data_IF_569983919502
#
_entry.id   IF_569983919502
#
_cell.length_a   1.000
_cell.length_b   1.000
_cell.length_c   1.000
_cell.angle_alpha   90.00
_cell.angle_beta   90.00
_cell.angle_gamma   90.00
#
_symmetry.space_group_name_H-M   'P 1'
#
loop_
_entity.id
_entity.type
_entity.pdbx_description
1 polymer ?
#
# COMPACT_ATOMS: atom_id res chain seq x y z
N UNK A 1 -38.79 24.31 26.27
CA UNK A 1 -38.01 23.78 25.05
C UNK A 1 -37.13 24.83 24.58
N UNK A 2 -36.44 24.78 24.62
CA UNK A 2 -35.34 25.68 23.27
C UNK A 2 -34.05 25.21 23.54
N UNK A 3 -33.49 24.15 23.23
CA UNK A 3 -32.28 23.95 22.79
C UNK A 3 -31.72 22.75 21.56
N UNK A 4 -32.31 23.21 20.72
CA UNK A 4 -31.84 22.65 19.65
C UNK A 4 -31.18 23.10 18.53
N UNK A 5 -30.37 23.98 18.44
CA UNK A 5 -30.36 25.31 17.56
C UNK A 5 -28.63 25.63 16.89
N UNK A 6 -27.75 24.94 17.01
CA UNK A 6 -26.25 25.37 17.26
C UNK A 6 -25.26 24.69 16.82
N UNK A 7 -25.74 23.48 16.73
CA UNK A 7 -24.65 22.37 16.08
C UNK A 7 -24.07 22.83 14.61
N UNK A 8 -24.80 23.42 13.75
CA UNK A 8 -24.62 23.46 12.23
C UNK A 8 -24.39 24.74 11.97
N UNK A 9 -24.31 25.51 12.43
CA UNK A 9 -24.19 27.64 12.24
C UNK A 9 -23.26 27.94 11.14
N UNK A 10 -23.56 27.94 9.55
CA UNK A 10 -23.00 28.07 8.43
C UNK A 10 -21.74 28.61 8.97
N UNK A 11 -21.79 30.25 9.92
CA UNK A 11 -20.64 30.57 10.42
C UNK A 11 -20.05 29.84 10.87
N UNK A 12 -20.29 28.80 11.89
CA UNK A 12 -19.49 28.42 13.15
C UNK A 12 -18.17 27.57 11.60
N UNK A 13 -19.39 26.68 10.92
CA UNK A 13 -18.40 26.03 9.71
C UNK A 13 -17.57 26.41 8.75
N UNK A 14 -18.03 27.34 8.50
CA UNK A 14 -17.02 28.40 7.50
C UNK A 14 -15.69 28.66 8.10
N UNK A 15 -15.76 29.09 9.18
CA UNK A 15 -14.76 29.57 10.48
C UNK A 15 -13.77 28.47 10.37
N UNK A 16 -14.11 27.34 10.93
CA UNK A 16 -13.84 25.98 10.60
C UNK A 16 -12.98 25.43 9.34
N UNK A 17 -13.92 25.38 8.51
CA UNK A 17 -13.33 25.08 6.59
C UNK A 17 -12.36 25.79 7.08
N UNK A 18 -12.24 27.37 6.86
CA UNK A 18 -11.27 28.07 6.67
C UNK A 18 -9.82 28.12 8.02
N UNK A 19 -9.89 27.45 8.69
CA UNK A 19 -8.86 27.13 9.73
C UNK A 19 -7.64 26.62 9.32
N UNK A 20 -7.94 26.40 7.98
CA UNK A 20 -6.88 25.65 7.67
C UNK A 20 -5.94 26.51 6.80
N UNK A 21 -6.63 27.38 6.29
CA UNK A 21 -5.89 28.57 4.80
C UNK A 21 -4.55 29.42 6.26
N UNK A 22 -4.65 30.03 6.86
CA UNK A 22 -3.77 30.44 7.77
C UNK A 22 -2.18 29.43 7.98
N UNK A 23 -2.91 28.43 8.08
CA UNK A 23 -1.37 27.24 8.18
C UNK A 23 -0.84 27.05 6.97
N UNK A 24 -1.66 26.74 5.57
CA UNK A 24 -1.71 26.94 4.25
C UNK A 24 -0.71 28.21 4.31
N UNK A 25 -1.14 29.17 4.34
CA UNK A 25 -0.54 30.65 4.17
C UNK A 25 0.88 30.51 4.89
N UNK A 26 0.88 30.10 6.07
CA UNK A 26 2.14 30.40 6.98
C UNK A 26 3.10 29.33 6.73
N UNK A 27 2.86 27.79 5.94
CA UNK A 27 3.53 26.63 4.76
C UNK A 27 4.46 27.46 4.00
N UNK A 28 3.57 28.28 3.29
CA UNK A 28 4.20 29.41 2.16
C UNK A 28 5.12 30.01 2.35
N UNK A 29 4.54 31.33 3.31
CA UNK A 29 5.08 32.48 4.01
C UNK A 29 6.66 32.31 5.26
N UNK A 30 6.62 30.94 5.58
CA UNK A 30 7.42 30.94 6.78
C UNK A 30 8.47 30.17 6.62
N UNK A 31 9.83 30.02 7.03
CA UNK A 31 10.32 28.81 7.05
C UNK A 31 10.04 27.78 7.40
N UNK A 32 11.19 26.58 7.00
CA UNK A 32 10.37 25.57 7.32
C UNK A 32 10.51 24.80 8.92
N UNK A 33 11.59 25.57 9.44
CA UNK A 33 11.50 25.57 10.69
C UNK A 33 9.91 25.62 11.95
N UNK A 34 9.85 26.98 11.54
CA UNK A 34 8.49 27.57 11.84
C UNK A 34 7.07 27.04 10.86
N UNK A 35 7.29 27.11 9.93
CA UNK A 35 6.27 26.62 9.30
C UNK A 35 5.65 24.78 10.01
N UNK A 36 6.49 24.03 10.18
CA UNK A 36 6.16 23.19 10.27
C UNK A 36 5.79 22.33 11.65
N UNK A 37 6.23 22.99 12.63
CA UNK A 37 5.41 23.04 14.16
C UNK A 37 4.04 22.97 13.99
N UNK A 38 3.87 24.30 13.46
CA UNK A 38 2.49 25.30 13.36
C UNK A 38 1.45 24.51 12.73
N UNK A 39 1.67 24.16 11.94
CA UNK A 39 1.18 23.06 10.54
C UNK A 39 1.06 21.87 11.16
N UNK A 40 1.66 20.84 11.92
CA UNK A 40 1.92 19.58 12.77
C UNK A 40 0.95 19.55 13.73
N UNK A 41 1.24 21.06 14.73
CA UNK A 41 0.46 21.48 15.91
C UNK A 41 -1.35 21.56 15.55
N UNK A 42 -1.70 22.47 15.09
CA UNK A 42 -2.62 22.59 14.46
C UNK A 42 -3.41 21.41 13.91
N UNK A 43 -2.70 20.95 12.93
CA UNK A 43 -3.64 19.36 12.78
C UNK A 43 -3.82 18.05 13.52
N UNK A 44 -2.87 17.77 14.90
CA UNK A 44 -2.75 16.60 15.91
C UNK A 44 -3.70 17.39 16.93
N UNK A 45 -3.86 18.92 17.59
CA UNK A 45 -4.91 19.54 17.65
C UNK A 45 -6.31 18.75 17.37
N UNK A 46 -7.01 19.16 16.09
CA UNK A 46 -8.21 19.00 15.58
C UNK A 46 -8.36 17.40 15.01
N UNK A 47 -7.46 16.73 15.05
CA UNK A 47 -7.39 15.16 14.82
C UNK A 47 -7.91 14.91 16.37
N UNK A 48 -7.12 15.19 17.70
CA UNK A 48 -7.53 14.97 18.59
C UNK A 48 -9.09 14.95 19.11
N UNK A 49 -9.44 16.48 18.94
CA UNK A 49 -11.23 16.96 18.84
C UNK A 49 -11.84 16.20 18.00
N UNK A 50 -11.14 15.74 16.86
CA UNK A 50 -12.08 14.71 16.26
C UNK A 50 -12.38 13.41 16.68
N UNK A 51 -11.09 12.66 16.70
CA UNK A 51 -11.19 11.46 17.65
C UNK A 51 -11.92 11.47 18.82
N UNK A 52 -12.05 12.33 19.54
CA UNK A 52 -12.40 11.96 20.95
C UNK A 52 -13.92 12.06 20.64
N UNK A 53 -14.98 12.58 19.83
CA UNK A 53 -16.32 12.69 19.19
C UNK A 53 -17.29 13.09 20.33
N UNK A 54 -16.37 13.43 21.66
CA UNK A 54 -17.58 13.44 22.50
C UNK A 54 -17.84 15.48 23.03
N UNK A 55 -17.16 16.51 22.00
CA UNK A 55 -17.35 17.88 21.67
C UNK A 55 -18.16 17.59 20.58
N UNK A 56 -17.64 17.54 19.40
CA UNK A 56 -18.19 17.55 18.56
C UNK A 56 -19.02 16.55 17.33
N UNK A 57 -19.92 16.36 17.91
CA UNK A 57 -20.42 15.37 16.84
C UNK A 57 -21.20 15.70 15.27
N UNK A 58 -21.43 14.71 14.04
CA UNK A 58 -21.91 15.21 13.14
C UNK A 58 -21.15 15.99 12.34
N UNK A 59 -21.10 16.78 11.02
CA UNK A 59 -20.70 17.50 10.27
C UNK A 59 -19.56 18.41 10.58
N UNK A 60 -19.78 19.23 11.54
CA UNK A 60 -18.58 20.11 12.47
C UNK A 60 -17.10 19.27 12.41
N UNK A 61 -17.52 18.06 13.26
CA UNK A 61 -16.51 16.93 13.79
C UNK A 61 -15.96 16.37 12.24
N UNK A 62 -16.28 16.04 11.12
CA UNK A 62 -16.07 15.83 10.04
C UNK A 62 -14.87 16.77 8.99
N UNK A 63 -15.87 18.06 9.30
CA UNK A 63 -14.87 19.06 8.66
C UNK A 63 -13.76 19.48 9.73
N UNK A 64 -13.51 19.44 10.75
CA UNK A 64 -12.28 19.48 11.95
C UNK A 64 -11.50 18.48 11.17
N UNK A 65 -11.86 16.94 10.89
CA UNK A 65 -11.28 15.72 10.97
C UNK A 65 -10.69 16.02 9.70
N UNK A 66 -11.37 16.67 8.76
CA UNK A 66 -10.57 16.97 7.14
C UNK A 66 -9.49 18.01 7.39
N UNK A 67 -10.03 19.21 7.93
CA UNK A 67 -9.22 19.94 8.41
C UNK A 67 -7.71 19.56 9.14
N UNK A 68 -7.38 19.35 10.02
CA UNK A 68 -6.63 18.20 10.88
C UNK A 68 -5.70 17.09 9.91
N UNK A 69 -6.76 16.56 8.95
CA UNK A 69 -5.64 15.53 7.89
C UNK A 69 -4.78 16.61 7.37
N UNK A 70 -5.67 17.53 6.21
CA UNK A 70 -4.75 18.09 5.32
C UNK A 70 -3.87 19.19 6.05
N UNK A 71 -3.40 19.11 7.19
CA UNK A 71 -2.19 20.33 8.15
C UNK A 71 -1.21 19.08 8.24
N UNK A 72 -1.78 18.00 8.67
CA UNK A 72 -0.95 16.82 9.01
C UNK A 72 -0.28 16.52 7.91
N UNK A 73 -0.76 16.51 6.44
CA UNK A 73 -0.33 15.74 5.03
C UNK A 73 0.37 17.50 4.42
N UNK A 74 0.32 18.35 5.02
CA UNK A 74 1.07 19.42 4.34
C UNK A 74 2.44 19.86 5.24
N UNK A 75 1.88 19.44 7.07
CA UNK A 75 3.01 19.23 7.54
C UNK A 75 4.20 18.33 7.09
N UNK A 76 3.69 17.50 7.10
CA UNK A 76 4.87 15.95 6.48
C UNK A 76 5.63 16.02 4.72
N UNK A 77 4.49 17.06 4.20
CA UNK A 77 5.53 17.02 2.64
C UNK A 77 6.07 18.41 2.85
N UNK A 78 6.10 19.21 4.06
CA UNK A 78 7.19 20.35 3.77
C UNK A 78 7.91 19.73 4.97
N UNK A 79 8.45 18.71 5.66
CA UNK A 79 9.00 18.11 6.62
C UNK A 79 9.82 17.17 6.23
N UNK A 80 9.48 16.26 5.26
CA UNK A 80 10.19 15.25 4.48
C UNK A 80 10.22 15.32 2.90
N UNK A 81 11.49 15.12 2.42
CA UNK A 81 12.26 14.93 1.50
C UNK A 81 12.65 13.63 0.95
N UNK A 82 12.61 13.09 0.29
CA UNK A 82 13.12 11.61 -1.24
C UNK A 82 12.47 10.54 0.03
N UNK A 83 12.77 9.57 -0.09
CA UNK A 83 12.24 8.48 0.31
C UNK A 83 11.76 8.64 1.61
N UNK A 84 11.73 9.00 2.91
CA UNK A 84 11.42 9.66 3.97
C UNK A 84 9.63 10.50 3.72
N UNK A 85 9.70 11.11 2.86
CA UNK A 85 8.37 11.60 2.12
C UNK A 85 7.04 10.47 1.86
N UNK A 86 7.79 9.49 1.29
CA UNK A 86 6.88 8.47 0.64
C UNK A 86 6.10 7.53 2.03
N UNK A 87 7.47 7.04 2.66
CA UNK A 87 7.55 6.45 3.85
C UNK A 87 6.35 6.82 5.10
N UNK A 88 6.56 7.95 5.36
CA UNK A 88 6.24 8.75 7.08
C UNK A 88 4.27 8.99 6.26
N UNK A 89 4.03 8.97 4.83
CA UNK A 89 3.06 9.16 4.41
C UNK A 89 2.26 7.80 4.60
N UNK A 90 2.64 6.90 3.97
CA UNK A 90 2.35 5.53 3.86
C UNK A 90 2.42 4.78 5.77
N UNK A 91 3.41 5.45 6.38
CA UNK A 91 3.20 5.18 7.67
C UNK A 91 1.90 6.22 8.55
N UNK A 92 1.76 7.36 7.73
CA UNK A 92 0.88 8.04 8.51
C UNK A 92 -0.72 6.97 7.79
N UNK A 93 -1.24 6.84 6.99
CA UNK A 93 -1.84 5.79 6.75
C UNK A 93 -1.89 4.46 7.18
N UNK A 94 -1.22 3.71 7.57
CA UNK A 94 -1.27 2.35 8.57
C UNK A 94 -1.70 2.93 9.87
N UNK A 95 -1.35 4.10 10.51
CA UNK A 95 -1.99 4.62 11.73
C UNK A 95 -3.27 5.27 11.72
N UNK A 96 -3.78 5.68 10.40
CA UNK A 96 -4.98 6.20 9.94
C UNK A 96 -5.57 4.89 10.05
N UNK A 97 -5.72 3.23 9.58
CA UNK A 97 -6.13 2.15 9.38
C UNK A 97 -5.86 1.53 11.20
N UNK A 98 -5.00 2.17 11.52
CA UNK A 98 -5.53 0.77 13.06
C UNK A 98 -6.80 2.25 13.99
N UNK A 99 -6.28 3.34 13.46
CA UNK A 99 -7.45 4.35 14.02
C UNK A 99 -8.95 4.15 13.81
N UNK A 100 -9.08 3.39 12.93
CA UNK A 100 -10.25 3.79 11.64
C UNK A 100 -10.90 1.93 12.15
N UNK A 101 -10.27 1.23 12.39
CA UNK A 101 -10.61 -0.23 13.06
C UNK A 101 -11.27 0.46 14.25
N UNK A 102 -10.36 0.29 15.59
CA UNK A 102 -10.27 0.87 16.71
C UNK A 102 -11.38 2.06 17.19
N UNK A 103 -11.60 2.89 16.22
CA UNK A 103 -13.07 3.60 16.22
C UNK A 103 -14.02 3.23 15.74
N UNK A 104 -14.08 2.18 14.73
CA UNK A 104 -15.16 2.01 13.87
C UNK A 104 -15.86 3.42 12.78
N UNK A 105 -14.30 4.15 12.43
CA UNK A 105 -14.46 5.82 11.97
C UNK A 105 -14.40 5.06 10.82
N UNK A 106 -15.20 4.94 9.12
CA UNK A 106 -15.05 5.20 7.98
C UNK A 106 -14.42 6.60 7.43
N UNK A 107 -14.49 7.44 8.31
CA UNK A 107 -13.51 8.58 8.03
C UNK A 107 -12.20 8.69 8.11
N UNK A 108 -11.76 7.86 9.07
CA UNK A 108 -9.90 7.57 9.24
C UNK A 108 -10.04 6.54 7.86
N UNK A 109 -10.61 5.41 7.82
CA UNK A 109 -10.23 4.66 6.39
C UNK A 109 -10.39 5.44 5.37
N UNK A 110 -11.09 6.04 4.68
CA UNK A 110 -11.25 6.90 3.75
C UNK A 110 -9.88 8.32 4.09
N UNK A 111 -9.69 8.76 5.28
CA UNK A 111 -8.43 9.28 5.51
C UNK A 111 -7.01 8.34 5.02
N UNK A 112 -6.79 7.18 5.44
CA UNK A 112 -5.91 6.36 5.34
C UNK A 112 -5.48 5.88 3.91
N UNK A 113 -7.03 5.61 2.67
CA UNK A 113 -6.92 5.83 1.54
C UNK A 113 -6.20 6.61 1.06
N UNK A 114 -6.38 7.82 1.25
CA UNK A 114 -5.93 9.08 0.91
C UNK A 114 -4.55 9.45 0.91
N UNK A 115 -4.18 8.91 2.28
CA UNK A 115 -2.63 8.73 2.37
C UNK A 115 -1.93 8.20 2.00
N UNK A 116 -2.94 6.56 1.57
CA UNK A 116 -1.84 5.76 0.81
C UNK A 116 -1.59 5.64 -0.24
N UNK A 117 -2.72 6.68 -1.07
CA UNK A 117 -2.73 6.42 -2.17
C UNK A 117 -1.98 7.87 -2.68
N UNK A 118 -1.37 9.16 -1.99
CA UNK A 118 -0.37 10.36 -1.82
C UNK A 118 0.98 9.40 -1.63
N UNK A 119 0.86 8.98 -0.70
CA UNK A 119 2.08 8.36 -0.16
C UNK A 119 2.75 7.03 -1.15
N UNK A 120 1.95 6.45 -1.72
CA UNK A 120 2.16 4.95 -2.71
C UNK A 120 2.53 5.84 -4.29
N UNK A 121 1.80 6.51 -4.50
CA UNK A 121 2.39 7.50 -5.99
C UNK A 121 3.71 8.02 -5.55
N UNK A 122 3.66 8.73 -4.92
CA UNK A 122 5.08 9.33 -4.68
C UNK A 122 5.94 7.93 -4.40
N UNK A 123 6.17 7.28 -3.79
CA UNK A 123 6.75 5.69 -3.72
C UNK A 123 7.14 5.26 -4.59
N UNK A 124 6.14 4.97 -5.67
CA UNK A 124 6.18 4.29 -6.98
C UNK A 124 6.86 5.41 -7.85
N UNK A 125 7.08 6.69 -7.68
CA UNK A 125 7.44 7.58 -9.16
C UNK A 125 9.23 7.91 -8.79
N UNK A 126 9.15 7.77 -7.44
CA UNK A 126 10.34 8.23 -7.14
C UNK A 126 11.34 7.32 -6.32
N UNK A 127 10.92 6.20 -5.31
CA UNK A 127 11.61 5.07 -4.50
C UNK A 127 11.87 3.75 -5.24
N UNK A 128 10.42 3.21 -5.56
CA UNK A 128 10.72 1.75 -6.34
C UNK A 128 9.88 2.31 -7.60
N UNK A 129 10.65 3.06 -8.25
CA UNK A 129 10.24 3.30 -9.80
C UNK A 129 10.51 1.61 -10.51
N UNK A 130 8.96 2.04 -11.70
CA UNK A 130 9.01 0.56 -12.66
C UNK A 130 10.15 0.28 -13.52
N UNK A 131 11.27 1.42 -13.54
CA UNK A 131 12.83 1.66 -14.05
C UNK A 131 13.34 0.58 -13.03
N UNK A 132 13.26 0.78 -12.01
CA UNK A 132 14.02 -0.28 -10.93
C UNK A 132 13.76 -1.78 -10.67
N UNK A 133 12.59 -1.88 -11.06
CA UNK A 133 12.40 -3.40 -11.59
C UNK A 133 12.98 -4.11 -12.93
N UNK A 134 12.93 -3.78 -13.74
CA UNK A 134 13.23 -3.84 -15.49
C UNK A 134 14.84 -3.56 -15.74
N UNK A 135 14.68 -2.57 -15.19
CA UNK A 135 16.62 -1.83 -15.58
C UNK A 135 17.90 -2.31 -14.53
N UNK A 136 18.47 -3.01 -14.71
CA UNK A 136 19.75 -2.89 -13.51
C UNK A 136 20.47 -1.64 -14.12
N UNK A 137 20.47 -0.99 -12.86
CA UNK A 137 21.20 0.35 -12.16
C UNK A 137 21.86 0.11 -11.27
N UNK A 138 23.20 0.63 -10.87
CA UNK A 138 23.87 1.35 -9.68
C UNK A 138 23.02 1.96 -9.32
N UNK A 139 22.52 2.09 -7.48
CA UNK A 139 21.85 2.39 -6.41
C UNK A 139 22.83 2.46 -5.59
N UNK A 140 22.98 3.69 -4.59
CA UNK A 140 23.63 3.90 -3.53
C UNK A 140 22.90 3.04 -2.17
N UNK A 141 23.73 2.34 -1.28
CA UNK A 141 22.93 1.59 -0.31
C UNK A 141 21.57 1.96 0.21
N UNK A 142 21.92 3.89 0.18
CA UNK A 142 21.02 4.55 1.03
C UNK A 142 19.44 4.39 0.64
N UNK A 143 20.14 4.95 -0.78
CA UNK A 143 18.64 4.71 -1.91
C UNK A 143 17.80 3.55 -1.77
N UNK A 144 18.61 2.11 -2.23
CA UNK A 144 17.83 0.79 -1.91
C UNK A 144 17.88 0.42 -0.50
N UNK A 145 18.01 0.89 0.44
CA UNK A 145 17.29 0.83 1.70
C UNK A 145 15.67 1.67 2.05
N UNK A 146 15.73 2.86 1.47
CA UNK A 146 14.64 4.04 1.25
C UNK A 146 13.80 3.24 0.49
N UNK A 147 13.76 2.76 -0.89
CA UNK A 147 12.84 1.92 -1.71
C UNK A 147 12.67 0.94 -0.98
N UNK A 148 13.49 0.19 -0.34
CA UNK A 148 13.36 -1.34 0.51
C UNK A 148 12.20 -1.04 1.69
N UNK A 149 12.34 -0.27 2.40
CA UNK A 149 11.44 0.43 3.15
C UNK A 149 10.09 0.55 2.83
N UNK A 150 9.96 1.56 1.60
CA UNK A 150 8.81 2.25 0.75
C UNK A 150 8.07 1.19 0.26
N UNK A 151 8.74 0.21 -0.01
CA UNK A 151 7.91 -1.06 -0.89
C UNK A 151 7.74 -2.11 0.29
N UNK A 152 8.03 -2.34 1.57
CA UNK A 152 7.08 -3.16 2.56
C UNK A 152 6.20 -2.41 3.35
N UNK A 153 6.59 -0.88 3.18
CA UNK A 153 5.09 0.06 3.10
C UNK A 153 4.24 0.07 2.64
N UNK A 154 4.72 0.05 1.08
CA UNK A 154 3.55 0.16 0.19
C UNK A 154 2.53 -1.45 -0.10
N UNK A 155 3.63 -2.84 0.29
CA UNK A 155 3.08 -4.22 0.76
C UNK A 155 2.03 -3.99 1.74
N UNK A 156 2.52 -3.52 2.85
CA UNK A 156 1.70 -3.76 4.02
C UNK A 156 0.33 -2.91 4.51
N UNK A 157 0.42 -1.43 3.34
CA UNK A 157 -0.76 -0.47 3.51
C UNK A 157 -1.75 -1.56 2.36
N UNK A 158 -1.27 -2.38 1.71
CA UNK A 158 -2.07 -3.29 0.46
C UNK A 158 -2.95 -4.03 1.19
N UNK A 159 -2.33 -4.51 1.93
CA UNK A 159 -3.14 -5.40 2.67
C UNK A 159 -3.83 -4.93 4.00
N UNK A 160 -3.28 -4.11 4.81
CA UNK A 160 -4.11 -3.43 5.59
C UNK A 160 -5.36 -2.98 5.86
N UNK A 161 -5.61 -2.13 4.29
CA UNK A 161 -6.85 -1.31 3.89
C UNK A 161 -7.56 -2.31 3.75
N UNK A 162 -7.79 -3.03 2.57
CA UNK A 162 -8.65 -3.99 2.23
C UNK A 162 -9.45 -4.87 3.85
N UNK A 163 -8.22 -5.45 4.48
CA UNK A 163 -8.64 -5.71 6.02
C UNK A 163 -9.18 -5.24 6.76
N UNK A 164 -8.95 -3.62 7.22
CA UNK A 164 -9.79 -2.69 7.75
C UNK A 164 -10.92 -2.52 7.26
N UNK A 165 -11.53 -2.00 5.53
CA UNK A 165 -12.50 -2.42 4.88
C UNK A 165 -13.58 -3.27 5.09
N UNK A 166 -13.32 -4.93 5.50
CA UNK A 166 -13.88 -6.00 5.80
C UNK A 166 -14.11 -5.65 7.12
N UNK A 167 -13.64 -5.65 8.11
CA UNK A 167 -13.83 -5.50 9.27
C UNK A 167 -14.73 -4.04 9.67
N UNK A 168 -14.99 -3.09 8.85
CA UNK A 168 -16.00 -2.08 8.91
C UNK A 168 -17.10 -2.61 8.24
N UNK A 169 -17.52 -3.44 7.54
CA UNK A 169 -18.27 -4.10 6.59
C UNK A 169 -18.66 -2.99 5.56
N UNK A 170 -17.58 -2.15 4.88
CA UNK A 170 -17.63 -1.31 3.46
C UNK A 170 -17.97 -2.17 2.93
N UNK A 171 -17.39 -3.17 2.26
CA UNK A 171 -17.90 -4.02 0.75
C UNK A 171 -19.29 -4.30 0.99
N UNK A 172 -19.80 -4.29 -0.15
CA UNK A 172 -20.85 -4.33 -0.64
C UNK A 172 -21.38 -5.40 -1.22
N UNK A 173 -20.18 -6.26 -1.75
CA UNK A 173 -20.30 -7.80 -2.15
C UNK A 173 -19.46 -7.57 -3.26
N UNK A 174 -19.50 -9.39 -3.62
CA UNK A 174 -18.27 -10.16 -4.41
C UNK A 174 -18.01 -9.28 -5.76
N UNK A 175 -19.04 -9.29 -6.24
CA UNK A 175 -18.77 -8.63 -7.84
C UNK A 175 -18.18 -6.30 -7.57
N UNK A 176 -18.87 -5.69 -6.70
CA UNK A 176 -18.52 -4.44 -6.89
C UNK A 176 -17.49 -4.24 -6.22
N UNK A 177 -16.31 -5.25 -5.41
CA UNK A 177 -15.57 -4.80 -4.60
C UNK A 177 -14.54 -5.64 -5.24
N UNK A 178 -14.88 -6.64 -6.43
CA UNK A 178 -13.34 -6.88 -7.53
C UNK A 178 -12.71 -6.03 -7.33
N UNK A 179 -12.98 -5.07 -8.07
CA UNK A 179 -11.61 -3.89 -8.68
C UNK A 179 -10.93 -3.70 -7.28
N UNK A 180 -11.65 -3.21 -6.26
CA UNK A 180 -10.71 -3.05 -5.12
C UNK A 180 -9.50 -4.21 -4.84
N UNK A 181 -10.02 -5.36 -4.54
CA UNK A 181 -9.35 -6.61 -4.50
C UNK A 181 -8.24 -6.71 -5.44
N UNK A 182 -8.22 -6.38 -6.46
CA UNK A 182 -7.52 -6.57 -7.87
C UNK A 182 -6.17 -5.47 -7.25
N UNK A 183 -6.84 -4.27 -7.62
CA UNK A 183 -6.18 -2.83 -6.96
C UNK A 183 -4.70 -3.36 -5.75
N UNK A 184 -5.82 -3.62 -4.59
CA UNK A 184 -5.01 -4.33 -3.49
C UNK A 184 -3.79 -5.18 -3.58
N UNK A 185 -4.40 -6.33 -4.62
CA UNK A 185 -3.15 -7.33 -5.07
C UNK A 185 -2.49 -7.24 -6.36
N UNK A 186 -2.48 -5.65 -7.13
CA UNK A 186 -1.68 -6.01 -7.48
C UNK A 186 -0.37 -5.09 -6.90
N UNK A 187 -1.65 -3.96 -5.47
CA UNK A 187 0.29 -3.08 -4.85
C UNK A 187 0.56 -4.11 -4.03
N UNK A 188 -0.09 -5.12 -3.96
CA UNK A 188 0.72 -5.63 -2.94
C UNK A 188 2.18 -6.94 -3.44
N UNK A 189 1.31 -7.10 -4.93
CA UNK A 189 2.77 -7.92 -5.32
C UNK A 189 3.85 -6.90 -6.32
N UNK A 190 3.66 -5.87 -6.34
CA UNK A 190 4.53 -4.62 -6.37
C UNK A 190 5.49 -4.65 -5.16
N UNK A 191 4.62 -4.14 -4.33
CA UNK A 191 5.04 -3.82 -2.92
C UNK A 191 6.27 -5.40 -2.45
N UNK A 192 5.76 -6.38 -2.23
CA UNK A 192 6.39 -7.67 -2.24
C UNK A 192 7.74 -7.86 -3.26
N UNK A 193 7.62 -7.23 -4.51
CA UNK A 193 8.90 -7.16 -5.81
C UNK A 193 9.50 -6.69 -5.24
N UNK A 194 9.36 -5.14 -4.74
CA UNK A 194 10.22 -3.82 -4.57
C UNK A 194 10.99 -4.44 -2.98
N UNK A 195 10.44 -5.46 -2.45
CA UNK A 195 11.22 -5.62 -1.09
C UNK A 195 12.12 -7.04 -1.30
N UNK A 196 11.72 -8.11 -2.40
CA UNK A 196 12.72 -8.77 -2.56
C UNK A 196 14.00 -8.67 -3.26
N UNK A 197 13.85 -7.78 -4.50
CA UNK A 197 14.86 -7.31 -5.23
C UNK A 197 16.14 -6.16 -4.80
N UNK A 198 15.07 -5.13 -3.87
CA UNK A 198 15.67 -4.30 -3.24
C UNK A 198 16.79 -5.26 -1.57
N UNK A 199 16.29 -5.79 -0.87
CA UNK A 199 16.84 -6.55 -0.21
C UNK A 199 18.10 -7.64 -1.22
N UNK A 200 18.08 -8.24 -2.20
CA UNK A 200 18.47 -8.75 -2.55
C UNK A 200 20.39 -8.11 -3.74
N UNK A 201 19.62 -6.42 -3.81
CA UNK A 201 20.40 -5.81 -4.10
C UNK A 201 21.36 -4.89 -3.11
N UNK A 202 20.78 -5.50 -1.94
CA UNK A 202 21.63 -5.09 -0.91
C UNK A 202 22.65 -6.15 -0.41
N UNK A 203 22.19 -7.17 -0.56
CA UNK A 203 23.03 -8.44 -0.58
C UNK A 203 24.10 -8.96 -1.07
N UNK A 204 23.69 -8.41 -2.73
CA UNK A 204 24.80 -8.66 -3.25
C UNK A 204 24.30 -7.73 -4.52
N UNK A 205 25.85 -6.49 -4.32
CA UNK A 205 25.05 -5.34 -5.35
C UNK A 205 25.46 -5.65 -6.80
N UNK A 206 24.78 -5.02 -7.51
CA UNK A 206 25.22 -5.15 -9.54
C UNK A 206 24.05 -6.11 -9.84
N UNK A 207 24.78 -6.64 -11.27
CA UNK A 207 23.74 -7.51 -11.69
C UNK A 207 23.07 -8.81 -11.34
N UNK A 208 24.61 -9.32 -10.44
CA UNK A 208 24.46 -10.60 -10.05
C UNK A 208 23.06 -10.51 -9.26
N UNK A 209 23.00 -9.70 -7.59
CA UNK A 209 21.72 -9.34 -7.53
C UNK A 209 20.31 -8.79 -7.66
N UNK A 210 20.64 -8.13 -8.99
CA UNK A 210 19.29 -8.11 -9.88
C UNK A 210 18.75 -9.12 -10.66
N UNK A 211 20.07 -10.13 -11.11
CA UNK A 211 18.65 -11.65 -11.55
C UNK A 211 18.48 -12.63 -10.41
N UNK A 212 19.11 -12.61 -9.22
CA UNK A 212 19.21 -13.58 -7.96
C UNK A 212 17.50 -12.55 -7.41
N UNK A 213 17.63 -11.49 -7.39
CA UNK A 213 16.02 -10.96 -6.84
C UNK A 213 15.14 -11.28 -8.15
N UNK A 214 15.06 -11.40 -9.23
CA UNK A 214 14.54 -11.40 -9.53
C UNK A 214 14.02 -13.22 -9.81
N UNK A 215 14.82 -13.88 -9.74
CA UNK A 215 14.68 -15.10 -9.74
C UNK A 215 13.80 -15.50 -8.20
N UNK A 216 14.06 -15.11 -7.36
CA UNK A 216 13.65 -14.93 -5.59
C UNK A 216 12.71 -14.68 -5.39
N UNK A 217 11.76 -13.34 -6.29
CA UNK A 217 10.43 -13.00 -6.97
C UNK A 217 9.43 -14.29 -7.67
N UNK A 218 10.19 -14.82 -8.79
CA UNK A 218 9.56 -15.50 -9.42
C UNK A 218 9.36 -16.98 -8.44
N UNK A 219 10.26 -17.61 -7.68
CA UNK A 219 9.69 -18.74 -7.10
C UNK A 219 8.85 -18.92 -5.68
N UNK A 220 9.05 -17.14 -5.30
CA UNK A 220 8.16 -16.70 -4.26
C UNK A 220 6.49 -16.72 -4.97
N UNK A 221 6.30 -15.92 -5.60
CA UNK A 221 5.42 -15.80 -6.18
C UNK A 221 4.85 -17.19 -6.64
N UNK A 222 5.19 -18.21 -7.12
CA UNK A 222 5.08 -19.80 -7.44
C UNK A 222 4.82 -20.57 -6.46
N UNK A 223 5.19 -20.39 -5.21
CA UNK A 223 4.83 -20.86 -3.78
C UNK A 223 4.08 -20.36 -3.27
N UNK A 224 3.81 -18.92 -2.98
CA UNK A 224 2.60 -18.27 -3.13
C UNK A 224 1.24 -18.98 -3.57
N UNK A 225 1.58 -18.82 -5.07
CA UNK A 225 0.41 -19.48 -5.81
C UNK A 225 -0.38 -21.00 -5.50
N UNK A 226 0.46 -21.61 -5.39
CA UNK A 226 0.21 -23.45 -4.97
C UNK A 226 -0.23 -23.05 -3.36
N UNK A 227 0.25 -22.65 -2.86
CA UNK A 227 -0.29 -22.52 -0.95
C UNK A 227 -1.65 -22.17 -1.40
N UNK A 228 -1.85 -21.02 -2.33
CA UNK A 228 -3.17 -20.34 -2.84
C UNK A 228 -3.84 -21.71 -3.08
N UNK A 229 -3.84 -22.70 -4.45
CA UNK A 229 -4.03 -23.64 -4.86
C UNK A 229 -4.18 -24.79 -3.97
N UNK A 230 -3.40 -24.63 -2.88
CA UNK A 230 -3.83 -26.12 -1.66
C UNK A 230 -5.01 -25.85 -0.74
N UNK A 231 -5.16 -24.65 -0.43
CA UNK A 231 -5.96 -24.12 0.42
C UNK A 231 -7.51 -23.93 -0.10
N UNK A 232 -7.51 -23.43 -1.95
CA UNK A 232 -8.51 -22.79 -2.24
C UNK A 232 -9.14 -24.08 -2.64
N UNK A 233 -8.98 -25.59 -1.63
CA UNK A 233 -9.46 -26.76 -2.96
C UNK A 233 -11.26 -26.21 -2.86
N UNK A 234 -11.33 -25.55 -1.37
CA UNK A 234 -12.59 -25.83 -1.29
C UNK A 234 -13.33 -24.35 -0.70
N UNK A 235 -12.22 -23.50 -1.07
CA UNK A 235 -12.63 -22.08 -1.83
C UNK A 235 -12.23 -21.59 -2.77
N UNK A 236 -13.40 -21.34 -3.54
CA UNK A 236 -13.06 -20.78 -5.18
C UNK A 236 -12.52 -19.89 -5.78
N UNK A 237 -12.53 -18.66 -4.13
CA UNK A 237 -11.68 -16.98 -4.27
C UNK A 237 -10.08 -17.91 -4.48
N UNK A 238 -9.58 -18.06 -3.37
CA UNK A 238 -8.32 -18.32 -3.35
C UNK A 238 -7.75 -19.35 -4.51
N UNK A 239 -8.64 -20.40 -4.92
CA UNK A 239 -8.32 -20.96 -6.30
C UNK A 239 -7.95 -19.90 -6.98
N UNK A 240 -8.94 -19.34 -7.48
CA UNK A 240 -8.72 -18.55 -8.55
C UNK A 240 -7.88 -17.80 -8.56
N UNK A 241 -7.84 -16.94 -6.80
CA UNK A 241 -6.33 -16.33 -6.90
C UNK A 241 -5.00 -17.32 -7.12
N UNK A 242 -5.25 -18.01 -6.83
CA UNK A 242 -4.10 -18.88 -7.14
C UNK A 242 -3.57 -19.38 -8.36
N UNK A 243 -4.61 -19.49 -9.09
CA UNK A 243 -4.56 -19.60 -10.80
C UNK A 243 -4.00 -18.76 -11.88
N UNK A 244 -5.22 -17.08 -10.93
CA UNK A 244 -4.11 -15.76 -11.71
C UNK A 244 -2.76 -15.96 -10.98
N UNK A 245 -2.14 -16.07 -9.95
CA UNK A 245 -0.59 -15.66 -9.89
C UNK A 245 -0.20 -16.67 -10.62
N UNK A 246 -0.43 -18.22 -10.81
CA UNK A 246 0.15 -19.12 -11.34
C UNK A 246 0.18 -18.32 -12.67
N UNK A 247 -0.29 -18.35 -13.82
CA UNK A 247 -0.05 -17.21 -14.90
C UNK A 247 0.25 -16.46 -15.32
N UNK A 248 0.58 -15.13 -14.21
CA UNK A 248 1.78 -14.23 -13.62
C UNK A 248 2.88 -14.62 -14.11
N UNK A 249 3.26 -15.99 -12.84
CA UNK A 249 4.54 -16.18 -13.05
C UNK A 249 4.77 -16.96 -13.85
N UNK A 250 3.83 -17.88 -14.74
CA UNK A 250 3.97 -18.31 -16.17
C UNK A 250 4.46 -17.18 -17.06
N UNK A 251 4.05 -16.15 -17.17
CA UNK A 251 3.89 -15.22 -18.10
C UNK A 251 5.22 -14.38 -17.59
N UNK A 252 4.99 -14.18 -16.32
CA UNK A 252 6.76 -13.50 -16.50
C UNK A 252 8.08 -14.28 -16.60
N UNK A 253 7.70 -15.53 -16.67
CA UNK A 253 8.98 -16.86 -16.76
C UNK A 253 9.59 -16.62 -18.08
N UNK A 254 8.13 -16.69 -19.08
CA UNK A 254 7.97 -16.12 -20.41
C UNK A 254 8.93 -15.33 -21.23
N UNK A 255 8.36 -13.85 -20.52
CA UNK A 255 8.51 -13.06 -20.79
C UNK A 255 10.18 -12.42 -20.57
N UNK A 256 10.21 -12.38 -19.32
CA UNK A 256 11.71 -11.82 -18.46
C UNK A 256 12.91 -12.91 -18.45
N UNK A 257 12.93 -14.32 -18.62
CA UNK A 257 13.47 -15.15 -18.67
C UNK A 257 13.94 -15.47 -19.47
N UNK A 258 13.32 -15.79 -20.81
CA UNK A 258 13.58 -15.64 -22.25
C UNK A 258 14.39 -14.51 -22.69
N UNK A 259 14.05 -13.39 -22.69
CA UNK A 259 14.97 -11.96 -22.92
C UNK A 259 16.05 -12.04 -21.67
N UNK A 260 15.98 -12.23 -20.59
CA UNK A 260 17.26 -11.96 -19.59
C UNK A 260 18.52 -12.97 -19.23
N UNK A 261 18.26 -14.53 -19.36
CA UNK A 261 18.84 -15.23 -19.35
C UNK A 261 19.47 -16.39 -20.75
N UNK A 262 21.02 -16.61 -20.54
CA UNK A 262 21.71 -17.21 -21.73
C UNK A 262 20.95 -18.87 -21.84
N UNK A 263 21.03 -19.12 -22.75
CA UNK A 263 20.29 -20.47 -22.71
C UNK A 263 20.09 -21.54 -21.99
N UNK A 264 21.20 -21.95 -21.38
CA UNK A 264 21.10 -22.54 -19.97
C UNK A 264 20.12 -22.71 -18.85
N UNK A 265 20.07 -21.04 -18.34
CA UNK A 265 19.22 -20.88 -17.38
C UNK A 265 17.71 -20.92 -17.85
N UNK A 266 17.46 -20.63 -19.36
CA UNK A 266 16.42 -20.52 -19.98
C UNK A 266 15.72 -21.86 -19.99
N UNK A 267 16.40 -23.13 -19.76
CA UNK A 267 16.47 -24.54 -19.71
C UNK A 267 15.82 -24.65 -18.33
N UNK A 268 16.50 -24.10 -17.93
CA UNK A 268 16.42 -24.32 -16.16
C UNK A 268 15.45 -23.51 -15.51
N UNK A 269 14.74 -22.87 -16.14
CA UNK A 269 13.71 -22.03 -15.51
C UNK A 269 12.08 -22.92 -16.38
N UNK A 270 12.08 -23.21 -17.51
CA UNK A 270 11.30 -23.90 -18.01
C UNK A 270 11.54 -25.50 -17.89
N UNK A 271 12.13 -26.16 -17.49
CA UNK A 271 12.06 -27.49 -16.56
C UNK A 271 11.56 -27.04 -15.10
N UNK A 272 11.85 -26.12 -14.43
CA UNK A 272 11.10 -25.68 -12.83
C UNK A 272 10.23 -25.77 -13.09
N UNK A 273 9.43 -24.68 -13.92
CA UNK A 273 8.09 -24.02 -14.12
C UNK A 273 7.14 -25.39 -14.77
N UNK A 274 7.45 -26.18 -15.62
CA UNK A 274 7.18 -27.59 -16.26
C UNK A 274 6.94 -28.54 -15.09
N UNK A 275 8.12 -28.80 -13.77
CA UNK A 275 7.74 -29.91 -12.90
C UNK A 275 7.19 -29.07 -11.89
N UNK A 276 7.29 -27.64 -11.70
CA UNK A 276 5.84 -27.23 -10.92
C UNK A 276 3.99 -27.59 -11.34
N UNK A 277 4.52 -27.12 -12.74
CA UNK A 277 3.03 -27.39 -13.28
C UNK A 277 2.44 -29.05 -13.22
N UNK A 278 3.56 -29.81 -13.59
CA UNK A 278 3.34 -31.18 -13.62
C UNK A 278 2.91 -32.04 -11.43
N UNK A 279 3.68 -31.15 -11.10
CA UNK A 279 3.54 -31.66 -9.51
C UNK A 279 2.00 -30.75 -8.96
N UNK A 280 1.91 -29.85 -9.50
CA UNK A 280 0.53 -29.31 -9.58
C UNK A 280 -0.77 -30.09 -10.25
N UNK A 281 -0.84 -30.41 -11.23
CA UNK A 281 -1.54 -31.15 -11.78
C UNK A 281 -1.69 -32.59 -11.53
N UNK A 282 -0.67 -33.22 -11.24
CA UNK A 282 -0.88 -34.68 -10.59
C UNK A 282 -0.88 -34.75 -9.07
N UNK A 283 -1.15 -33.42 -8.49
CA UNK A 283 -2.23 -33.71 -7.08
C UNK A 283 -3.18 -32.98 -7.05
N UNK A 284 -3.95 -32.73 -8.11
CA UNK A 284 -4.78 -31.79 -8.22
C UNK A 284 -5.84 -33.21 -8.80
N UNK A 285 -5.85 -34.15 -10.08
CA UNK A 285 -6.18 -35.17 -10.32
C UNK A 285 -6.11 -36.23 -9.17
N UNK A 286 -5.15 -36.52 -8.41
CA UNK A 286 -4.99 -37.79 -7.04
C UNK A 286 -6.38 -37.04 -6.23
N UNK A 287 -6.53 -36.02 -5.58
CA UNK A 287 -7.54 -35.28 -5.10
C UNK A 287 -8.75 -35.41 -5.64
N UNK A 288 -9.14 -35.18 -7.29
CA UNK A 288 -10.34 -35.64 -7.79
C UNK A 288 -10.66 -37.13 -7.90
N UNK A 289 -9.59 -38.09 -8.07
CA UNK A 289 -9.82 -39.55 -8.31
C UNK A 289 -10.07 -40.22 -6.43
N UNK A 290 -9.73 -39.25 -5.68
CA UNK A 290 -9.84 -39.08 -4.39
C UNK A 290 -11.26 -39.02 -3.76
N UNK A 291 -12.17 -38.69 -4.76
CA UNK A 291 -13.48 -38.42 -4.22
C UNK A 291 -14.41 -39.56 -4.88
#
# INVERSE_FOLDING_TARGET
RQHGGRENDPGALSVLATAVLPTFIAAVLLPKAQAVPITAGAGVVLLAVWAARRWWPGFAGQVAGLAGLLAVLQATVTQFDGSARAGVLLGEALLLVVAAVGGRNRGALAAALGFAAIGGLIGVVFDVTPALLIVPRSRSAAELAGALAVAALILAVSVALPWAAARLAVFRGPADDLPIWLLAGVSALYGAAGVVLCGALLAVPGRTGFLLGHALITVSWTVAALVLLLRGIDVVALRVTGLILVGAAVLKLVLFDLSALDGLARVGAFLGAGLVLLAAGTRYARRVASR
#
